data_IF_728191531620
#
_entry.id   IF_728191531620
#
_cell.length_a   1.000
_cell.length_b   1.000
_cell.length_c   1.000
_cell.angle_alpha   90.00
_cell.angle_beta   90.00
_cell.angle_gamma   90.00
#
_symmetry.space_group_name_H-M   'P 1'
#
loop_
_entity.id
_entity.type
_entity.pdbx_description
1 polymer ?
#
# COMPACT_ATOMS: atom_id res chain seq x y z
N UNK A 1 4.76 -1.14 20.78
CA UNK A 1 4.20 -1.63 19.33
C UNK A 1 2.73 -1.75 19.13
N UNK A 2 2.45 -1.30 18.33
CA UNK A 2 0.53 -1.29 17.90
C UNK A 2 1.25 -2.13 16.35
N UNK A 3 -0.28 -2.73 16.28
CA UNK A 3 -0.35 -3.75 15.04
C UNK A 3 -1.96 -2.96 14.79
N UNK A 4 -2.32 -3.33 13.21
CA UNK A 4 -3.37 -2.36 12.67
C UNK A 4 -3.45 -2.77 11.43
N UNK A 5 -4.48 -2.50 10.67
CA UNK A 5 -5.16 -2.76 9.19
C UNK A 5 -5.29 -1.14 8.54
N UNK A 6 -4.85 -0.95 7.81
CA UNK A 6 -5.14 0.22 6.85
C UNK A 6 -5.91 1.81 7.69
N UNK A 7 -4.30 1.88 8.48
CA UNK A 7 -4.19 3.46 9.07
C UNK A 7 -4.12 4.62 8.04
N UNK A 8 -5.19 5.24 8.03
CA UNK A 8 -4.72 6.48 7.14
C UNK A 8 -3.39 7.01 7.49
N UNK A 9 -2.56 7.42 6.79
CA UNK A 9 -1.59 8.62 7.10
C UNK A 9 -1.63 9.37 7.43
N UNK A 10 -2.33 10.66 7.55
CA UNK A 10 -2.74 11.79 8.97
C UNK A 10 -2.76 11.34 10.07
N UNK A 11 -3.69 9.79 10.26
CA UNK A 11 -3.70 9.25 11.37
C UNK A 11 -2.70 8.58 12.62
N UNK A 12 -1.75 8.33 11.56
CA UNK A 12 -0.07 7.91 11.41
C UNK A 12 0.48 8.91 12.53
N UNK A 13 0.73 9.77 11.18
CA UNK A 13 1.19 11.26 11.62
C UNK A 13 1.00 11.42 12.87
N UNK A 14 -0.31 11.52 13.37
CA UNK A 14 -0.79 12.49 14.77
C UNK A 14 -0.34 11.56 15.46
N UNK A 15 -0.74 9.90 15.50
CA UNK A 15 -0.25 9.03 16.33
C UNK A 15 1.06 9.21 17.02
N UNK A 16 1.72 9.36 16.03
CA UNK A 16 3.49 9.12 16.50
C UNK A 16 3.71 10.51 16.92
N UNK A 17 2.90 11.39 16.76
CA UNK A 17 3.20 13.10 17.05
C UNK A 17 3.04 12.82 18.84
N UNK A 18 1.43 12.78 18.73
CA UNK A 18 1.07 12.18 20.40
C UNK A 18 2.22 11.04 21.44
N UNK A 19 2.22 9.81 20.95
CA UNK A 19 2.43 9.12 21.58
C UNK A 19 4.27 8.65 21.60
N UNK A 20 5.19 9.34 20.36
CA UNK A 20 6.82 9.12 20.19
C UNK A 20 6.79 8.10 19.04
N UNK A 21 7.69 7.95 18.86
CA UNK A 21 8.23 6.32 17.95
C UNK A 21 8.26 5.31 18.31
N UNK A 22 6.73 5.08 18.25
CA UNK A 22 5.96 3.82 18.34
C UNK A 22 6.58 3.06 16.66
N UNK A 23 6.86 1.95 17.32
CA UNK A 23 6.74 0.83 16.00
C UNK A 23 5.19 0.86 15.87
N UNK A 24 4.77 1.00 14.71
CA UNK A 24 3.30 0.31 14.06
C UNK A 24 3.82 -0.72 13.10
N UNK A 25 2.86 -1.35 12.89
CA UNK A 25 3.36 -2.68 11.93
C UNK A 25 1.47 -2.76 11.15
N UNK A 26 1.36 -2.46 10.25
CA UNK A 26 0.17 -2.58 9.65
C UNK A 26 0.35 -4.05 8.74
N UNK A 27 -1.02 -5.17 8.33
CA UNK A 27 -1.13 -5.89 7.98
C UNK A 27 -2.08 -6.15 6.74
N UNK A 28 -2.06 -6.16 5.49
CA UNK A 28 -2.90 -5.91 4.67
C UNK A 28 -3.09 -7.35 3.99
N UNK A 29 -4.27 -8.28 4.04
CA UNK A 29 -4.56 -9.24 3.74
C UNK A 29 -5.68 -9.53 2.74
N UNK A 30 -6.04 -10.00 2.14
CA UNK A 30 -6.83 -9.92 1.05
C UNK A 30 -8.18 -11.28 1.84
N UNK A 31 -9.34 -11.60 1.35
CA UNK A 31 -10.07 -12.89 1.66
C UNK A 31 -10.31 -13.93 0.82
N UNK A 32 -9.48 -13.06 -0.11
CA UNK A 32 -10.12 -14.34 -1.67
C UNK A 32 -8.66 -14.20 -2.20
N UNK A 33 -7.90 -13.94 -1.35
CA UNK A 33 -5.74 -14.20 -1.74
C UNK A 33 -5.73 -14.94 -0.95
N UNK A 34 -4.00 -15.68 -1.62
CA UNK A 34 -3.34 -16.21 -0.27
C UNK A 34 -2.48 -15.70 0.03
N UNK A 35 -2.59 -13.89 -0.12
CA UNK A 35 -1.30 -13.55 0.27
C UNK A 35 -1.71 -12.12 0.70
N UNK A 36 -0.62 -12.14 1.68
CA UNK A 36 -0.96 -10.36 2.67
C UNK A 36 0.42 -9.84 2.65
N UNK A 37 0.48 -8.34 2.72
CA UNK A 37 1.48 -7.92 2.65
C UNK A 37 1.76 -7.15 4.17
N UNK A 38 3.01 -7.00 4.99
CA UNK A 38 3.35 -6.57 6.30
C UNK A 38 4.12 -5.25 6.23
N UNK A 39 3.90 -4.32 6.53
CA UNK A 39 4.36 -3.34 6.79
C UNK A 39 5.47 -3.21 7.96
N UNK A 40 6.46 -4.31 7.98
CA UNK A 40 7.40 -4.22 9.56
C UNK A 40 8.38 -2.86 9.86
N UNK A 41 8.62 -2.58 8.54
CA UNK A 41 9.35 -1.38 8.18
C UNK A 41 9.59 -0.04 8.90
N UNK A 42 8.15 -0.01 9.09
CA UNK A 42 7.26 1.09 10.00
C UNK A 42 7.33 2.43 8.90
N UNK A 43 7.44 2.18 7.74
CA UNK A 43 7.52 3.39 6.70
C UNK A 43 5.92 3.76 6.50
N UNK A 44 5.85 5.15 7.40
CA UNK A 44 4.47 5.43 6.86
C UNK A 44 3.60 5.78 5.62
N UNK A 45 2.12 4.79 5.59
CA UNK A 45 1.95 5.07 4.19
C UNK A 45 2.47 3.96 2.99
N UNK A 46 3.12 2.99 3.45
CA UNK A 46 3.53 1.97 2.97
C UNK A 46 2.61 1.01 3.07
N UNK A 47 2.09 0.35 2.20
CA UNK A 47 1.02 -1.23 2.33
C UNK A 47 2.05 -2.44 2.49
N UNK A 48 2.88 -2.02 2.39
CA UNK A 48 3.84 -3.66 2.91
C UNK A 48 5.54 -3.17 2.32
N UNK A 49 6.54 -4.19 2.89
CA UNK A 49 7.81 -4.39 2.43
C UNK A 49 7.50 -5.68 1.60
N UNK A 50 8.20 -5.49 -0.02
CA UNK A 50 8.41 -6.60 -0.66
C UNK A 50 10.07 -6.76 -0.65
N UNK A 51 10.39 -8.34 -0.95
CA UNK A 51 11.55 -8.64 -1.31
C UNK A 51 11.43 -9.44 -2.72
N UNK A 52 12.40 -9.56 -3.25
CA UNK A 52 12.24 -10.34 -4.64
C UNK A 52 12.20 -11.82 -3.95
N UNK A 53 12.55 -12.57 -3.67
CA UNK A 53 11.60 -13.62 -2.86
C UNK A 53 10.11 -13.51 -2.93
N UNK A 54 9.54 -12.87 -1.86
CA UNK A 54 8.13 -12.89 -1.21
C UNK A 54 7.81 -12.28 -2.82
N UNK A 55 8.03 -11.63 -3.83
CA UNK A 55 7.35 -11.29 -4.96
C UNK A 55 7.81 -12.94 -6.07
N UNK A 56 8.75 -13.21 -5.69
CA UNK A 56 8.50 -15.10 -6.84
C UNK A 56 7.89 -15.66 -6.29
N UNK A 57 7.54 -15.88 -4.45
CA UNK A 57 7.02 -17.00 -4.48
C UNK A 57 5.26 -16.56 -4.49
N UNK A 58 4.97 -15.26 -4.18
CA UNK A 58 3.13 -14.70 -3.99
C UNK A 58 2.89 -14.20 -5.74
N UNK A 59 3.71 -14.26 -7.05
CA UNK A 59 3.02 -14.00 -7.70
C UNK A 59 2.48 -12.90 -8.35
N UNK A 60 2.34 -11.78 -7.89
CA UNK A 60 1.19 -10.95 -7.32
C UNK A 60 2.01 -9.54 -8.24
N UNK A 61 1.22 -8.57 -8.87
CA UNK A 61 1.90 -7.22 -9.69
C UNK A 61 0.64 -5.87 -9.07
N UNK A 62 1.09 -4.76 -8.87
CA UNK A 62 0.43 -3.92 -8.51
C UNK A 62 0.66 -2.83 -9.73
N UNK A 63 -0.61 -2.59 -10.01
CA UNK A 63 -1.69 -2.45 -11.01
C UNK A 63 -2.38 -0.56 -10.91
N UNK A 64 -2.04 0.06 -11.62
CA UNK A 64 -2.84 1.54 -11.88
C UNK A 64 -4.32 1.38 -11.75
N UNK A 65 -4.94 2.17 -10.41
CA UNK A 65 -5.88 2.11 -10.01
C UNK A 65 -6.36 3.37 -10.31
N UNK A 66 -8.01 4.23 -10.79
CA UNK A 66 -8.43 5.42 -10.94
C UNK A 66 -9.45 5.18 -10.44
N UNK A 67 -9.34 5.92 -8.69
CA UNK A 67 -10.52 5.95 -7.68
C UNK A 67 -11.40 6.89 -8.31
N UNK A 68 -11.57 7.63 -8.97
CA UNK A 68 -12.78 8.79 -9.73
C UNK A 68 -13.62 7.88 -10.36
N UNK A 69 -13.01 6.87 -11.42
CA UNK A 69 -13.18 6.53 -12.56
C UNK A 69 -14.08 4.47 -11.79
N UNK A 70 -13.76 4.56 -10.79
CA UNK A 70 -13.75 2.99 -9.79
C UNK A 70 -12.78 1.86 -11.16
N UNK A 71 -11.90 2.41 -11.42
CA UNK A 71 -11.49 1.44 -12.63
C UNK A 71 -10.20 0.78 -13.07
N UNK A 72 -9.21 0.10 -12.77
CA UNK A 72 -7.94 0.20 -13.22
C UNK A 72 -7.40 0.97 -14.38
N UNK A 73 -6.46 1.44 -14.24
CA UNK A 73 -6.20 2.21 -15.72
C UNK A 73 -5.56 1.46 -16.41
N UNK A 74 -6.03 1.46 -17.89
CA UNK A 74 -5.66 0.56 -18.93
C UNK A 74 -4.63 1.24 -20.02
N UNK A 75 -3.72 0.96 -20.74
CA UNK A 75 -2.78 1.31 -21.85
C UNK A 75 -3.82 1.22 -23.03
N UNK A 76 -2.99 1.95 -24.38
CA UNK A 76 -3.95 1.91 -25.83
C UNK A 76 -4.72 0.55 -26.02
N UNK A 77 -3.26 -0.95 -25.54
CA UNK A 77 -3.83 -2.38 -25.98
C UNK A 77 -5.30 -2.77 -24.93
N UNK A 78 -5.53 -2.28 -24.11
CA UNK A 78 -6.21 -2.56 -22.91
C UNK A 78 -5.77 -2.93 -21.90
N UNK A 79 -4.99 -2.87 -21.43
CA UNK A 79 -3.55 -4.22 -20.79
C UNK A 79 -3.71 -2.89 -19.13
N UNK A 80 -3.54 -3.76 -18.30
CA UNK A 80 -3.77 -2.86 -17.00
C UNK A 80 -1.96 -2.01 -16.94
N UNK A 81 -1.87 -0.64 -16.53
CA UNK A 81 -0.63 -0.33 -16.33
C UNK A 81 -0.57 -0.49 -14.71
N UNK A 82 0.89 -1.25 -15.20
CA UNK A 82 1.75 -1.76 -14.06
C UNK A 82 2.44 -0.41 -12.97
N UNK A 83 2.07 -0.14 -12.06
CA UNK A 83 2.79 0.57 -10.74
C UNK A 83 4.31 0.27 -10.74
N UNK A 84 5.51 1.08 -11.23
CA UNK A 84 6.74 0.93 -10.62
C UNK A 84 6.64 0.74 -9.23
N UNK A 85 7.59 0.15 -8.41
CA UNK A 85 7.70 0.04 -6.83
C UNK A 85 8.63 1.60 -6.52
N UNK A 86 7.20 1.93 -5.36
CA UNK A 86 7.62 3.68 -4.48
C UNK A 86 6.57 4.43 -5.57
N UNK A 87 6.13 4.10 -6.26
CA UNK A 87 5.58 4.81 -7.25
C UNK A 87 4.46 5.14 -6.30
N UNK A 88 3.90 6.38 -5.17
CA UNK A 88 2.55 6.25 -5.16
C UNK A 88 1.41 6.77 -6.19
N UNK A 89 0.13 6.61 -6.40
CA UNK A 89 -0.66 6.86 -7.61
C UNK A 89 -0.61 8.93 -6.73
N UNK A 90 -0.64 9.71 -8.00
CA UNK A 90 -0.40 11.05 -7.65
C UNK A 90 -2.34 11.64 -7.30
N UNK A 91 -3.04 11.04 -6.98
CA UNK A 91 -4.53 10.65 -6.76
C UNK A 91 -4.56 10.98 -5.17
N UNK A 92 -3.32 10.83 -4.32
CA UNK A 92 -3.60 11.07 -2.84
C UNK A 92 -3.54 12.40 -2.49
N UNK A 93 -3.00 13.10 -3.54
CA UNK A 93 -2.14 14.66 -3.14
C UNK A 93 -3.39 16.04 -3.74
N UNK A 94 -4.45 15.34 -4.16
CA UNK A 94 -4.93 16.18 -4.28
C UNK A 94 -6.54 16.74 -3.80
N UNK A 95 -6.49 16.14 -2.70
CA UNK A 95 -7.87 16.10 -1.66
C UNK A 95 -6.73 16.63 -0.61
N UNK A 96 -6.81 17.81 -0.51
CA UNK A 96 -6.21 19.04 0.68
C UNK A 96 -7.61 19.21 0.57
#
# INVERSE_FOLDING_TARGET
MAIGNGMRLEVWKEFLNRFGPIKIVEVYGATEGSGGFMNYAGKVGAVGRTNFYIKKFLNYEFLQYDVDADQPVRDEKGLCIRVPTGMFSKTDEQKR
#
